data_IF_967844705439
#
_entry.id   IF_967844705439
#
_cell.length_a   1.000
_cell.length_b   1.000
_cell.length_c   1.000
_cell.angle_alpha   90.00
_cell.angle_beta   90.00
_cell.angle_gamma   90.00
#
_symmetry.space_group_name_H-M   'P 1'
#
loop_
_entity.id
_entity.type
_entity.pdbx_description
1 polymer ?
#
# COMPACT_ATOMS: atom_id res chain seq x y z
N UNK A 1 -5.28 -6.83 -24.39
CA UNK A 1 -6.26 -7.73 -22.98
C UNK A 1 -6.22 -6.83 -22.13
N UNK A 2 -6.75 -5.45 -21.56
CA UNK A 2 -7.41 -4.63 -20.33
C UNK A 2 -6.49 -4.95 -19.01
N UNK A 3 -6.73 -6.89 -18.99
CA UNK A 3 -5.89 -7.34 -17.61
C UNK A 3 -5.01 -7.45 -17.43
N UNK A 4 -4.04 -7.24 -18.31
CA UNK A 4 -2.32 -7.04 -18.46
C UNK A 4 -1.85 -6.07 -18.48
N UNK A 5 -2.60 -4.72 -19.15
CA UNK A 5 -2.12 -3.16 -18.99
C UNK A 5 -3.16 -2.55 -17.29
N UNK A 6 -3.48 -3.55 -16.58
CA UNK A 6 -3.86 -3.07 -15.47
C UNK A 6 -2.52 -3.61 -14.35
N UNK A 7 -2.61 -4.67 -14.37
CA UNK A 7 -1.36 -5.12 -14.13
C UNK A 7 0.16 -4.03 -13.74
N UNK A 8 0.16 -3.44 -14.77
CA UNK A 8 1.69 -2.76 -15.29
C UNK A 8 0.95 -1.69 -14.63
N UNK A 9 0.04 -1.07 -15.33
CA UNK A 9 -0.25 0.42 -14.43
C UNK A 9 -0.56 0.07 -12.59
N UNK A 10 -0.72 -0.89 -12.35
CA UNK A 10 -0.87 -0.74 -10.69
C UNK A 10 0.86 -0.90 -10.48
N UNK A 11 1.39 -1.56 -10.70
CA UNK A 11 2.59 -1.61 -10.57
C UNK A 11 3.40 -0.28 -10.68
N UNK A 12 3.00 0.37 -11.64
CA UNK A 12 3.69 1.68 -11.65
C UNK A 12 3.24 2.87 -10.27
N UNK A 13 1.81 2.63 -10.39
CA UNK A 13 1.31 3.31 -9.37
C UNK A 13 2.19 2.77 -8.14
N UNK A 14 2.77 1.53 -7.42
CA UNK A 14 3.23 1.44 -6.73
C UNK A 14 4.34 1.99 -6.35
N UNK A 15 5.27 2.28 -7.83
CA UNK A 15 6.55 2.94 -7.68
C UNK A 15 6.51 4.13 -7.54
N UNK A 16 5.33 4.92 -7.59
CA UNK A 16 5.32 6.06 -7.45
C UNK A 16 5.13 6.28 -6.04
N UNK A 17 4.33 5.48 -5.33
CA UNK A 17 4.23 5.24 -3.63
C UNK A 17 5.53 5.14 -2.85
N UNK A 18 6.09 4.20 -3.92
CA UNK A 18 7.75 3.64 -3.29
C UNK A 18 8.56 5.37 -2.86
N UNK A 19 8.38 5.71 -4.24
CA UNK A 19 9.08 7.08 -4.04
C UNK A 19 8.78 8.37 -2.89
N UNK A 20 7.66 8.38 -2.83
CA UNK A 20 6.55 9.27 -1.72
C UNK A 20 7.18 8.72 -0.62
N UNK A 21 7.07 7.62 -0.07
CA UNK A 21 7.75 7.67 1.07
C UNK A 21 9.27 7.22 1.76
N UNK A 22 10.26 7.75 0.41
CA UNK A 22 11.05 8.18 0.96
C UNK A 22 11.78 8.80 2.41
N UNK A 23 12.21 8.09 3.11
CA UNK A 23 12.32 9.37 4.10
C UNK A 23 10.92 9.84 4.84
N UNK A 24 9.60 8.91 4.98
CA UNK A 24 8.54 9.20 5.45
C UNK A 24 7.78 8.08 6.00
N UNK A 25 7.51 8.12 6.76
CA UNK A 25 6.78 7.34 7.80
C UNK A 25 5.73 7.37 7.00
N UNK A 26 4.75 8.10 6.51
CA UNK A 26 3.18 8.01 5.87
C UNK A 26 3.30 8.67 4.91
N UNK A 27 1.71 8.75 3.87
CA UNK A 27 2.22 9.74 3.48
C UNK A 27 2.31 10.72 2.64
N UNK A 28 1.50 11.77 4.29
CA UNK A 28 1.40 12.91 4.44
C UNK A 28 2.47 13.24 5.16
N UNK A 29 3.62 12.47 5.70
CA UNK A 29 4.78 12.92 6.28
C UNK A 29 4.66 11.77 7.79
N UNK A 30 4.47 12.93 8.99
CA UNK A 30 5.37 11.58 10.00
C UNK A 30 3.73 11.33 11.01
N UNK A 31 2.63 11.80 10.18
CA UNK A 31 1.35 11.36 10.88
C UNK A 31 0.56 10.02 10.60
N UNK A 32 0.18 9.86 10.84
CA UNK A 32 -0.65 8.37 10.26
C UNK A 32 -2.05 9.61 9.94
N UNK A 33 -2.98 9.38 8.65
CA UNK A 33 -3.53 10.26 8.48
C UNK A 33 -4.75 9.73 7.32
N UNK A 34 -5.72 9.87 7.04
CA UNK A 34 -7.31 9.02 6.23
C UNK A 34 -5.95 8.66 5.28
N UNK A 35 -5.64 9.22 4.46
CA UNK A 35 -4.84 8.88 3.43
C UNK A 35 -4.22 7.65 3.77
N UNK A 36 -3.67 7.24 4.05
CA UNK A 36 -3.14 6.25 4.64
C UNK A 36 -4.10 4.94 5.10
N UNK A 37 -5.03 5.31 5.81
CA UNK A 37 -5.56 4.21 6.03
C UNK A 37 -6.53 3.65 4.61
N UNK A 38 -6.73 4.89 3.89
CA UNK A 38 -7.91 4.55 2.68
C UNK A 38 -6.75 3.59 1.81
N UNK A 39 -5.34 4.12 1.79
CA UNK A 39 -4.80 3.57 0.09
C UNK A 39 -4.50 2.36 0.71
N UNK A 40 -3.65 1.65 2.25
CA UNK A 40 -3.08 0.59 2.77
C UNK A 40 -4.16 -0.72 3.04
N UNK A 41 -5.57 -0.03 2.91
CA UNK A 41 -6.32 -1.13 2.76
C UNK A 41 -6.78 -1.76 1.01
N UNK A 42 -6.55 -0.62 0.71
CA UNK A 42 -7.07 -1.26 -0.78
C UNK A 42 -6.19 -1.71 -1.22
N UNK A 43 -4.63 -1.28 -1.03
CA UNK A 43 -3.75 -2.02 -1.25
C UNK A 43 -3.54 -3.55 -1.10
N UNK A 44 -3.88 -3.65 0.04
CA UNK A 44 -3.39 -4.41 0.82
C UNK A 44 -3.97 -5.73 0.48
N UNK A 45 -5.54 -5.38 -0.12
CA UNK A 45 -6.74 -5.96 -0.57
C UNK A 45 -5.96 -6.37 -2.31
N UNK A 46 -5.79 -5.55 -3.07
CA UNK A 46 -5.16 -5.63 -4.27
C UNK A 46 -4.25 -6.88 -4.35
N UNK A 47 -3.66 -6.68 -3.79
CA UNK A 47 -1.78 -7.85 -3.71
C UNK A 47 -2.52 -9.16 -3.82
N UNK A 48 -3.63 -9.59 -2.89
CA UNK A 48 -4.12 -10.94 -2.38
C UNK A 48 -4.53 -11.47 -3.60
N UNK A 49 -4.69 -10.48 -4.92
CA UNK A 49 -5.29 -10.88 -6.17
C UNK A 49 -4.41 -10.39 -7.19
N UNK A 50 -3.39 -9.41 -7.17
CA UNK A 50 -2.82 -9.05 -8.39
C UNK A 50 -1.55 -9.98 -7.94
N UNK A 51 -1.07 -10.47 -8.93
CA UNK A 51 0.00 -10.71 -8.90
C UNK A 51 1.41 -9.57 -9.17
N UNK A 52 1.95 -8.88 -8.25
CA UNK A 52 2.91 -7.80 -8.83
C UNK A 52 4.48 -8.04 -8.23
N UNK A 53 5.45 -7.62 -8.68
CA UNK A 53 6.81 -7.99 -8.13
C UNK A 53 6.93 -6.50 -7.05
N UNK A 54 7.57 -6.97 -5.62
CA UNK A 54 7.46 -5.61 -5.14
C UNK A 54 8.99 -5.96 -4.29
N UNK A 55 9.38 -6.66 -4.51
CA UNK A 55 10.66 -6.73 -3.49
C UNK A 55 11.70 -5.88 -3.58
N UNK A 56 11.36 -4.56 -4.67
CA UNK A 56 12.32 -3.47 -4.82
C UNK A 56 11.70 -2.35 -3.94
N UNK A 57 10.61 -2.59 -3.32
CA UNK A 57 9.75 -1.65 -2.82
C UNK A 57 9.26 -1.52 -1.31
N UNK A 58 10.93 -1.55 -0.37
CA UNK A 58 10.87 -1.38 0.40
C UNK A 58 10.15 -0.51 1.70
N UNK A 59 10.47 0.41 0.81
CA UNK A 59 9.26 1.45 1.93
C UNK A 59 7.89 1.50 1.77
N UNK A 60 7.54 1.29 0.62
CA UNK A 60 5.91 0.85 0.91
C UNK A 60 6.01 -0.38 1.47
N UNK A 61 6.28 -1.91 1.35
CA UNK A 61 6.14 -2.49 2.04
C UNK A 61 6.11 -2.30 3.19
N UNK A 62 7.20 -1.50 4.01
CA UNK A 62 6.98 -0.94 5.13
C UNK A 62 6.06 -0.82 5.80
N UNK A 63 5.47 1.05 4.82
CA UNK A 63 4.48 1.66 5.28
C UNK A 63 3.03 0.87 5.43
N UNK A 64 3.15 -0.51 4.65
CA UNK A 64 1.80 -1.29 4.47
C UNK A 64 1.91 -2.21 5.69
N UNK A 65 2.95 -2.83 5.83
CA UNK A 65 3.03 -3.42 7.32
C UNK A 65 2.55 -2.51 8.49
N UNK A 66 2.76 -1.43 8.98
CA UNK A 66 2.83 -0.81 9.64
C UNK A 66 1.40 -0.40 9.83
N UNK A 67 0.78 0.28 8.20
CA UNK A 67 -0.50 0.32 7.87
C UNK A 67 -1.90 -0.13 9.12
N UNK A 68 -1.19 -1.59 8.21
CA UNK A 68 -2.45 -3.02 8.21
C UNK A 68 -1.92 -3.49 10.70
N UNK A 69 -1.07 -3.14 10.43
CA UNK A 69 -1.06 -4.23 11.78
C UNK A 69 -1.53 -2.87 13.04
N UNK A 70 -2.45 -2.05 12.44
CA UNK A 70 -2.56 -1.14 13.73
C UNK A 70 -4.09 -1.66 14.52
N UNK A 71 -4.15 -1.95 15.71
CA UNK A 71 -5.25 -2.60 15.81
C UNK A 71 -6.81 -2.41 15.38
N UNK A 72 -6.99 -0.68 14.98
CA UNK A 72 -8.10 -0.40 14.58
C UNK A 72 -8.49 -1.37 13.08
N UNK A 73 -7.32 -1.08 12.53
CA UNK A 73 -7.62 -1.97 11.20
C UNK A 73 -8.15 -3.10 11.33
N UNK A 74 -7.02 -4.16 12.51
CA UNK A 74 -7.94 -5.66 12.67
C UNK A 74 -9.18 -5.72 13.00
N UNK A 75 -9.78 -4.45 14.00
CA UNK A 75 -11.44 -4.50 14.22
C UNK A 75 -12.23 -4.63 13.36
N UNK A 76 -11.48 -3.93 12.16
CA UNK A 76 -12.41 -3.30 11.00
C UNK A 76 -12.85 -4.57 9.97
N UNK A 77 -11.65 -5.67 10.34
CA UNK A 77 -11.43 -6.88 9.24
C UNK A 77 -12.21 -7.76 10.33
N UNK A 78 -11.87 -7.80 11.52
CA UNK A 78 -12.28 -9.07 12.27
C UNK A 78 -14.45 -8.81 12.59
N UNK A 79 -15.74 -8.87 11.76
CA UNK A 79 -16.87 -9.52 11.95
C UNK A 79 -16.60 -10.45 10.63
#
# INVERSE_FOLDING_TARGET
MQAESAGKEFEAQLKILEQRLQGREYLLGDRFTLVDAANAAAIAWALSFIKVDTSGLSNLTAWLDRSTRRPANQAAHGA
#
